data_IF_796587648732
#
_entry.id   IF_796587648732
#
_cell.length_a   1.000
_cell.length_b   1.000
_cell.length_c   1.000
_cell.angle_alpha   90.00
_cell.angle_beta   90.00
_cell.angle_gamma   90.00
#
_symmetry.space_group_name_H-M   'P 1'
#
loop_
_entity.id
_entity.type
_entity.pdbx_description
1 polymer ?
#
# COMPACT_ATOMS: atom_id res chain seq x y z
N UNK A 1 -14.89 29.35 30.75
CA UNK A 1 -13.90 30.56 30.17
C UNK A 1 -14.10 31.26 30.30
N UNK A 2 -13.13 32.92 30.18
CA UNK A 2 -13.26 34.02 29.94
C UNK A 2 -14.30 34.63 29.16
N UNK A 3 -14.97 35.83 29.08
CA UNK A 3 -15.47 36.43 28.02
C UNK A 3 -14.25 37.30 26.92
N UNK A 4 -13.89 37.40 27.72
CA UNK A 4 -12.13 38.63 27.01
C UNK A 4 -11.70 36.75 25.97
N UNK A 5 -11.26 35.49 26.62
CA UNK A 5 -10.67 34.79 25.98
C UNK A 5 -11.51 34.05 24.65
N UNK A 6 -12.68 34.24 24.95
CA UNK A 6 -13.63 33.68 23.98
C UNK A 6 -13.35 34.90 22.68
N UNK A 7 -13.30 36.00 22.87
CA UNK A 7 -13.01 36.45 21.96
C UNK A 7 -11.91 36.72 21.00
N UNK A 8 -10.68 36.62 21.79
CA UNK A 8 -9.54 36.30 21.09
C UNK A 8 -9.48 35.05 20.20
N UNK A 9 -10.40 34.03 20.99
CA UNK A 9 -10.28 32.71 19.71
C UNK A 9 -11.16 32.73 18.92
N UNK A 10 -12.53 33.97 18.80
CA UNK A 10 -13.04 33.94 17.59
C UNK A 10 -12.49 34.98 16.67
N UNK A 11 -11.61 36.23 17.15
CA UNK A 11 -10.69 36.72 16.01
C UNK A 11 -9.68 36.15 15.48
N UNK A 12 -8.85 35.17 16.18
CA UNK A 12 -7.99 34.54 15.68
C UNK A 12 -8.88 33.25 14.62
N UNK A 13 -9.97 32.85 14.80
CA UNK A 13 -10.69 32.10 13.56
C UNK A 13 -10.71 32.89 12.71
N UNK A 14 -11.18 34.00 12.95
CA UNK A 14 -11.94 35.02 11.41
C UNK A 14 -10.87 35.10 10.67
N UNK A 15 -9.61 35.38 11.58
CA UNK A 15 -8.03 36.04 10.58
C UNK A 15 -8.18 34.59 9.81
N UNK A 16 -7.93 33.21 10.35
CA UNK A 16 -7.46 32.04 9.95
C UNK A 16 -8.44 31.67 8.77
N UNK A 17 -9.77 32.04 8.98
CA UNK A 17 -10.57 31.65 7.99
C UNK A 17 -10.68 32.65 6.70
N UNK A 18 -10.40 33.96 6.99
CA UNK A 18 -9.83 34.59 5.86
C UNK A 18 -8.77 34.30 5.01
N UNK A 19 -7.95 33.54 5.53
CA UNK A 19 -6.52 33.40 5.19
C UNK A 19 -6.67 32.00 4.58
N UNK A 20 -7.44 30.71 4.88
CA UNK A 20 -7.55 29.52 4.03
C UNK A 20 -9.02 29.81 2.97
N UNK A 21 -9.55 30.89 3.08
CA UNK A 21 -10.42 31.20 1.67
C UNK A 21 -9.37 31.68 0.63
N UNK A 22 -8.42 33.05 1.25
CA UNK A 22 -7.58 33.29 0.15
C UNK A 22 -6.89 31.85 -0.59
N UNK A 23 -6.22 31.13 0.12
CA UNK A 23 -5.77 30.11 -0.66
C UNK A 23 -6.27 29.19 -0.90
N UNK A 24 -7.33 28.81 -0.65
CA UNK A 24 -8.43 28.16 -1.63
C UNK A 24 -8.68 28.81 -3.15
N UNK A 25 -8.46 30.26 -3.05
CA UNK A 25 -9.46 31.14 -4.14
C UNK A 25 -7.77 30.91 -5.22
N UNK A 26 -6.95 30.99 -4.83
CA UNK A 26 -5.52 30.96 -5.30
C UNK A 26 -4.98 29.54 -5.99
N UNK A 27 -5.53 28.49 -5.19
CA UNK A 27 -5.40 27.26 -5.87
C UNK A 27 -6.40 26.79 -7.12
N UNK A 28 -8.00 26.90 -6.34
CA UNK A 28 -8.82 27.05 -7.35
C UNK A 28 -8.70 27.81 -8.63
N UNK A 29 -7.78 29.35 -8.57
CA UNK A 29 -7.85 30.06 -9.69
C UNK A 29 -8.99 30.27 -10.47
N UNK A 30 -9.40 32.00 -10.71
CA UNK A 30 -9.77 32.41 -11.76
C UNK A 30 -8.90 32.79 -13.06
N UNK A 31 -7.88 32.66 -12.92
CA UNK A 31 -6.91 32.70 -13.64
C UNK A 31 -6.14 31.18 -14.60
N UNK A 32 -5.17 31.84 -15.53
CA UNK A 32 -4.20 30.23 -15.83
C UNK A 32 -3.15 29.79 -14.91
N UNK A 33 -3.77 28.51 -14.81
CA UNK A 33 -2.67 27.86 -14.03
C UNK A 33 -3.56 27.10 -12.97
N UNK A 34 -4.93 27.65 -12.77
CA UNK A 34 -6.02 26.78 -11.68
C UNK A 34 -5.78 25.49 -11.63
N UNK A 35 -6.36 24.82 -10.38
CA UNK A 35 -6.32 23.05 -10.34
C UNK A 35 -8.49 23.20 -11.47
N UNK A 36 -9.09 24.38 -11.48
CA UNK A 36 -10.28 24.04 -12.51
C UNK A 36 -10.06 24.52 -13.83
N UNK A 37 -8.87 24.61 -14.22
CA UNK A 37 -8.22 24.69 -16.04
C UNK A 37 -7.84 23.39 -16.02
N UNK A 38 -8.51 22.93 -17.57
CA UNK A 38 -8.35 21.64 -18.07
C UNK A 38 -6.90 21.50 -18.09
N UNK A 39 -5.70 20.05 -18.17
CA UNK A 39 -4.36 20.31 -17.74
C UNK A 39 -4.05 20.10 -18.97
N UNK A 40 -4.58 20.23 -20.17
CA UNK A 40 -3.82 20.36 -21.44
C UNK A 40 -4.12 21.91 -21.60
N UNK A 41 -4.69 23.04 -21.39
CA UNK A 41 -4.70 24.20 -21.42
C UNK A 41 -4.13 25.12 -20.29
N UNK A 42 -3.66 24.11 -19.48
CA UNK A 42 -2.73 24.90 -18.43
C UNK A 42 -0.87 24.53 -18.82
N UNK A 43 -0.59 23.28 -19.47
CA UNK A 43 0.54 22.95 -20.27
C UNK A 43 0.87 23.89 -21.69
N UNK A 44 -0.05 24.07 -22.13
CA UNK A 44 -0.06 24.93 -23.57
C UNK A 44 -0.20 23.59 -24.77
N UNK A 45 -0.74 22.22 -24.22
CA UNK A 45 -0.85 21.23 -25.26
C UNK A 45 -1.98 21.27 -26.05
N UNK A 46 -2.07 20.95 -27.30
CA UNK A 46 -3.40 20.66 -28.40
C UNK A 46 -3.63 19.70 -27.87
N UNK A 47 -2.73 18.51 -27.29
CA UNK A 47 -3.21 17.46 -27.10
C UNK A 47 -2.17 16.33 -26.07
N UNK A 48 -2.92 15.92 -25.20
CA UNK A 48 -1.71 14.64 -24.48
C UNK A 48 -2.09 13.47 -24.44
N UNK A 49 -3.02 12.91 -26.14
CA UNK A 49 -3.05 11.92 -26.22
C UNK A 49 -1.95 11.37 -26.79
N UNK A 50 -1.28 11.94 -27.70
CA UNK A 50 -0.01 11.95 -28.43
C UNK A 50 1.63 11.98 -27.96
N UNK A 51 1.90 12.09 -26.38
CA UNK A 51 2.58 12.31 -25.44
C UNK A 51 3.46 11.38 -24.73
N UNK A 52 4.48 10.99 -24.78
CA UNK A 52 4.62 10.23 -24.13
C UNK A 52 4.93 10.66 -22.85
N UNK A 53 3.99 9.36 -21.58
CA UNK A 53 3.31 9.59 -20.50
C UNK A 53 4.87 10.23 -19.09
N UNK A 54 6.10 10.13 -19.37
CA UNK A 54 6.91 10.84 -18.95
C UNK A 54 7.12 12.34 -19.06
N UNK A 55 7.02 12.61 -20.11
CA UNK A 55 6.56 14.27 -20.21
C UNK A 55 5.88 15.11 -19.36
N UNK A 56 4.64 14.37 -19.05
CA UNK A 56 3.92 15.05 -18.06
C UNK A 56 3.91 14.53 -16.90
N UNK A 57 4.44 13.81 -16.41
CA UNK A 57 4.60 13.29 -15.05
C UNK A 57 5.35 14.06 -14.39
N UNK A 58 5.83 15.22 -14.72
CA UNK A 58 6.22 16.42 -13.37
C UNK A 58 4.57 17.40 -13.25
N UNK A 59 4.47 17.72 -14.29
CA UNK A 59 3.12 18.34 -14.17
C UNK A 59 2.14 17.59 -13.64
N UNK A 60 1.54 16.63 -14.04
CA UNK A 60 0.11 15.76 -13.14
C UNK A 60 1.23 15.31 -11.14
N UNK A 61 2.09 15.24 -11.27
CA UNK A 61 2.37 15.08 -9.88
C UNK A 61 2.00 16.49 -9.13
N UNK A 62 2.90 17.68 -10.09
CA UNK A 62 2.47 18.96 -9.37
C UNK A 62 1.16 19.10 -9.09
N UNK A 63 0.48 18.87 -10.30
CA UNK A 63 -1.11 19.59 -9.95
C UNK A 63 -1.72 18.61 -9.28
N UNK A 64 -1.50 17.43 -9.17
CA UNK A 64 -2.03 16.45 -7.33
C UNK A 64 -1.24 17.07 -6.57
N UNK A 65 -0.70 17.87 -6.25
CA UNK A 65 0.26 18.16 -4.57
C UNK A 65 -1.00 19.54 -5.06
N UNK A 66 -0.94 20.31 -5.93
CA UNK A 66 -2.28 21.13 -5.50
C UNK A 66 -3.79 21.38 -5.06
N UNK A 67 -4.00 20.04 -6.15
CA UNK A 67 -5.49 19.21 -5.72
C UNK A 67 -5.24 18.88 -4.30
N UNK A 68 -4.54 18.54 -3.69
CA UNK A 68 -4.48 17.60 -1.91
C UNK A 68 -4.40 19.05 -1.09
N UNK A 69 -3.83 20.27 -1.37
CA UNK A 69 -3.82 21.38 -0.93
C UNK A 69 -4.84 21.83 -0.64
N UNK A 70 -5.68 22.10 -1.58
CA UNK A 70 -6.83 22.60 -1.82
C UNK A 70 -7.98 21.99 -1.04
N UNK A 71 -8.10 20.56 -1.12
CA UNK A 71 -8.58 19.86 -0.82
C UNK A 71 -8.82 20.14 1.33
N UNK A 72 -7.31 19.96 1.74
CA UNK A 72 -6.57 20.21 2.62
C UNK A 72 -7.14 21.71 3.58
N UNK A 73 -7.16 22.57 2.83
CA UNK A 73 -7.37 23.85 3.08
C UNK A 73 -8.80 23.93 3.06
N UNK A 74 -9.92 23.06 2.43
CA UNK A 74 -11.12 23.08 2.34
C UNK A 74 -11.53 22.06 3.76
N UNK A 75 -11.04 21.18 4.15
CA UNK A 75 -11.19 20.64 5.65
C UNK A 75 -10.93 21.74 6.60
N UNK A 76 -9.89 21.96 6.49
CA UNK A 76 -10.16 23.08 7.99
C UNK A 76 -10.51 24.21 7.90
N UNK A 77 -10.92 24.78 6.68
CA UNK A 77 -11.70 25.95 7.02
C UNK A 77 -13.26 25.34 7.08
N UNK A 78 -14.05 23.93 6.66
CA UNK A 78 -14.87 23.55 7.41
C UNK A 78 -14.89 24.14 8.88
N UNK A 79 -13.47 23.09 9.63
CA UNK A 79 -13.43 22.82 11.23
C UNK A 79 -13.16 24.13 11.85
N UNK A 80 -12.92 25.63 11.00
CA UNK A 80 -13.00 26.67 11.19
C UNK A 80 -14.31 27.63 11.73
N UNK A 81 -15.26 26.93 10.30
CA UNK A 81 -17.02 27.64 10.38
C UNK A 81 -17.61 26.90 11.80
N UNK A 82 -17.41 25.66 11.60
CA UNK A 82 -17.82 24.67 12.81
C UNK A 82 -17.37 25.78 14.44
N UNK A 83 -16.25 25.40 14.15
CA UNK A 83 -15.62 25.98 15.60
C UNK A 83 -16.59 27.26 15.73
N UNK A 84 -16.09 28.45 14.43
CA UNK A 84 -17.24 29.53 14.88
C UNK A 84 -18.67 29.32 15.70
N UNK A 85 -19.29 28.46 14.59
CA UNK A 85 -20.64 27.99 15.31
C UNK A 85 -20.60 27.80 16.62
N UNK A 86 -19.71 27.02 17.16
CA UNK A 86 -19.22 26.57 18.36
C UNK A 86 -19.40 27.77 19.80
N UNK A 87 -18.38 28.47 18.84
CA UNK A 87 -18.77 29.92 20.09
C UNK A 87 -19.64 30.22 20.26
N UNK A 88 -20.66 30.51 18.80
CA UNK A 88 -21.85 31.13 18.65
C UNK A 88 -23.27 30.33 19.86
N UNK A 89 -23.02 29.11 19.89
CA UNK A 89 -24.03 28.21 20.82
C UNK A 89 -23.38 28.25 22.04
N UNK A 90 -21.75 28.69 22.51
CA UNK A 90 -21.68 28.61 23.98
C UNK A 90 -20.70 26.83 24.23
N UNK A 91 -20.96 25.91 23.38
CA UNK A 91 -20.28 24.65 23.68
C UNK A 91 -18.90 24.89 22.86
N UNK A 92 -18.23 25.99 22.56
CA UNK A 92 -16.45 25.71 22.12
C UNK A 92 -15.54 25.84 23.51
N UNK A 93 -14.95 24.25 22.74
CA UNK A 93 -13.80 23.99 24.40
C UNK A 93 -14.35 22.91 24.67
N UNK A 94 -15.74 21.85 24.50
CA UNK A 94 -16.08 20.71 24.71
C UNK A 94 -15.72 19.85 23.91
N UNK A 95 -15.01 18.61 24.44
CA UNK A 95 -14.71 17.83 23.53
C UNK A 95 -16.04 16.82 22.74
N UNK A 96 -16.51 16.81 21.95
CA UNK A 96 -17.32 16.05 20.76
C UNK A 96 -17.63 14.42 21.24
N UNK A 97 -16.55 13.95 21.55
CA UNK A 97 -16.80 12.54 21.52
C UNK A 97 -16.85 11.84 23.38
N UNK A 98 -16.28 12.73 24.29
CA UNK A 98 -15.85 12.52 25.77
C UNK A 98 -16.97 13.64 26.76
N UNK A 99 -17.33 14.77 25.68
CA UNK A 99 -18.06 15.87 26.34
C UNK A 99 -17.13 16.61 27.49
N UNK A 100 -15.70 15.98 27.27
CA UNK A 100 -15.17 16.96 28.62
C UNK A 100 -14.59 18.07 27.77
N UNK A 101 -13.80 19.02 28.71
CA UNK A 101 -13.18 20.16 28.02
C UNK A 101 -11.84 19.83 27.49
N UNK A 102 -11.56 20.66 26.37
CA UNK A 102 -10.59 20.42 25.93
C UNK A 102 -9.32 21.02 26.45
N UNK A 103 -8.22 20.64 26.55
CA UNK A 103 -7.14 21.23 27.27
C UNK A 103 -6.64 22.72 26.39
N UNK A 104 -6.24 23.74 27.16
CA UNK A 104 -6.48 25.18 27.17
C UNK A 104 -5.38 25.18 25.78
N UNK A 105 -4.65 24.47 26.51
CA UNK A 105 -2.80 24.51 25.76
C UNK A 105 -3.18 23.59 23.78
N UNK A 106 -3.95 23.26 24.19
CA UNK A 106 -4.32 22.11 22.82
C UNK A 106 -5.41 23.78 22.18
N UNK A 107 -5.96 24.35 22.67
CA UNK A 107 -7.17 25.43 21.66
C UNK A 107 -5.78 26.40 21.13
N UNK A 108 -5.01 27.00 21.96
CA UNK A 108 -3.78 27.93 21.51
C UNK A 108 -3.31 27.27 20.65
N UNK A 109 -2.74 25.86 20.42
CA UNK A 109 -1.89 25.81 19.59
C UNK A 109 -3.53 25.67 17.71
N UNK A 110 -4.32 24.86 18.26
CA UNK A 110 -5.48 24.56 17.60
C UNK A 110 -6.46 25.39 17.85
N UNK A 111 -6.98 25.86 17.11
CA UNK A 111 -7.93 26.72 17.85
C UNK A 111 -9.68 26.22 17.01
N UNK A 112 -9.46 25.76 16.11
CA UNK A 112 -10.43 24.80 15.28
C UNK A 112 -10.62 23.32 15.61
N UNK A 113 -9.83 22.61 16.85
CA UNK A 113 -9.95 21.40 17.22
C UNK A 113 -11.63 20.99 17.73
N UNK A 114 -11.94 19.77 17.77
CA UNK A 114 -13.28 19.57 18.28
C UNK A 114 -12.76 18.26 19.25
N UNK A 115 -11.73 17.76 19.19
CA UNK A 115 -11.39 16.53 20.28
C UNK A 115 -10.10 17.02 21.49
N UNK A 116 -10.50 16.38 22.31
CA UNK A 116 -9.21 16.67 23.55
C UNK A 116 -8.46 15.57 23.43
N UNK A 117 -7.30 15.37 23.58
CA UNK A 117 -5.92 15.11 23.25
C UNK A 117 -6.28 13.33 23.22
N UNK A 118 -6.34 13.09 24.17
CA UNK A 118 -7.29 11.78 24.54
C UNK A 118 -7.84 10.93 23.28
N UNK A 119 -8.97 11.60 23.10
CA UNK A 119 -10.03 11.16 22.14
C UNK A 119 -8.99 11.49 20.39
N UNK A 120 -8.39 12.39 20.62
CA UNK A 120 -7.50 12.47 18.85
C UNK A 120 -6.84 11.02 19.31
N UNK A 121 -6.17 10.69 19.89
CA UNK A 121 -5.26 9.54 20.30
C UNK A 121 -5.85 7.91 20.01
N UNK A 122 -7.17 7.98 20.42
CA UNK A 122 -7.76 7.17 19.98
C UNK A 122 -8.11 6.93 18.61
N UNK A 123 -8.73 8.02 18.15
CA UNK A 123 -9.10 8.38 16.39
C UNK A 123 -7.93 7.93 15.80
N UNK A 124 -6.43 7.70 15.77
CA UNK A 124 -5.53 7.37 15.67
C UNK A 124 -5.18 6.09 15.54
N UNK A 125 -5.66 5.37 16.44
CA UNK A 125 -5.45 4.21 17.02
C UNK A 125 -6.55 3.05 16.43
N UNK A 126 -7.38 3.65 16.44
CA UNK A 126 -9.12 3.13 15.93
C UNK A 126 -9.45 2.85 14.67
N UNK A 127 -8.79 4.01 13.78
CA UNK A 127 -8.88 4.40 12.64
C UNK A 127 -8.22 3.28 12.00
N UNK A 128 -8.48 2.16 11.08
CA UNK A 128 -7.86 1.50 10.17
C UNK A 128 -6.71 2.14 9.77
N UNK A 129 -5.75 1.89 9.63
CA UNK A 129 -4.51 2.18 8.99
C UNK A 129 -5.28 2.65 7.50
N UNK A 130 -5.20 4.51 7.04
CA UNK A 130 -5.44 4.28 5.97
C UNK A 130 -5.23 3.28 5.44
N UNK A 131 -5.84 2.50 4.23
CA UNK A 131 -5.20 0.91 3.49
C UNK A 131 -4.60 1.75 2.17
N UNK A 132 -3.45 2.37 2.38
CA UNK A 132 -2.26 2.47 1.66
C UNK A 132 -2.14 0.96 0.79
N UNK A 133 -2.05 0.35 1.63
CA UNK A 133 -2.34 -1.35 0.30
C UNK A 133 -3.80 -1.73 0.14
N UNK A 134 -3.88 -1.72 -1.56
CA UNK A 134 -5.24 -2.15 -1.61
C UNK A 134 -6.03 -3.14 -0.90
N UNK A 135 -7.10 -3.48 -1.27
CA UNK A 135 -8.47 -4.48 -0.70
C UNK A 135 -8.28 -5.82 -1.20
N UNK A 136 -7.24 -5.93 -2.41
CA UNK A 136 -6.85 -7.06 -2.85
C UNK A 136 -5.35 -7.66 -2.34
N UNK A 137 -4.92 -7.19 -1.58
CA UNK A 137 -4.19 -7.53 -0.50
C UNK A 137 -4.11 -8.44 0.68
N UNK A 138 -5.93 -8.49 1.25
CA UNK A 138 -6.50 -8.91 2.16
C UNK A 138 -6.96 -10.07 1.55
N UNK A 139 -7.78 -9.93 0.17
CA UNK A 139 -7.97 -11.15 -0.51
C UNK A 139 -6.71 -12.12 -1.21
N UNK A 140 -6.16 -11.63 -1.46
CA UNK A 140 -5.15 -11.99 -2.11
C UNK A 140 -3.62 -12.46 -0.56
N UNK A 141 -3.98 -13.60 -0.56
CA UNK A 141 -2.61 -14.40 0.41
C UNK A 141 -1.63 -13.81 -0.78
N UNK A 142 -0.27 -13.83 0.40
CA UNK A 142 0.83 -13.88 -0.50
C UNK A 142 1.15 -15.11 -1.36
N UNK A 143 1.43 -14.09 -2.69
CA UNK A 143 1.08 -15.46 -3.70
C UNK A 143 1.98 -16.55 -4.14
N UNK A 144 3.53 -16.33 -3.24
CA UNK A 144 4.43 -17.52 -2.83
C UNK A 144 4.77 -16.79 -1.32
N UNK A 145 4.95 -18.26 -0.61
CA UNK A 145 5.10 -18.05 0.77
C UNK A 145 6.31 -17.66 1.53
N UNK A 146 6.27 -16.81 2.34
CA UNK A 146 7.56 -16.10 2.37
C UNK A 146 7.90 -16.83 3.89
N UNK A 147 7.97 -18.11 3.64
CA UNK A 147 8.38 -19.33 4.45
C UNK A 147 9.30 -20.00 3.95
N UNK A 148 11.04 -20.14 4.51
CA UNK A 148 12.12 -20.97 4.46
C UNK A 148 11.42 -22.23 4.87
N UNK A 149 10.05 -22.20 4.86
CA UNK A 149 10.11 -23.94 5.51
C UNK A 149 8.87 -24.52 5.53
N UNK A 150 9.11 -25.53 4.45
CA UNK A 150 8.01 -26.59 3.94
C UNK A 150 6.35 -26.44 4.98
N UNK A 151 6.09 -25.97 4.46
CA UNK A 151 4.22 -25.84 4.37
C UNK A 151 3.83 -26.71 3.41
N UNK A 152 3.38 -28.12 3.52
CA UNK A 152 3.28 -28.70 2.33
C UNK A 152 1.80 -28.05 1.51
N UNK A 153 2.43 -27.08 0.83
CA UNK A 153 1.16 -26.15 0.12
C UNK A 153 1.18 -26.48 -1.23
N UNK A 154 0.69 -26.76 -2.02
CA UNK A 154 0.91 -26.94 -3.69
C UNK A 154 1.31 -25.71 -4.27
N UNK A 155 1.76 -24.43 -3.83
CA UNK A 155 2.02 -23.06 -4.22
C UNK A 155 3.24 -23.20 -3.91
N UNK A 156 4.75 -22.52 -5.27
CA UNK A 156 5.68 -22.20 -5.11
C UNK A 156 6.46 -21.48 -3.73
N UNK A 157 6.79 -22.14 -2.97
CA UNK A 157 7.20 -21.22 -1.52
C UNK A 157 8.95 -20.59 -1.60
N UNK A 158 9.35 -20.06 -0.40
CA UNK A 158 10.97 -19.48 -0.35
C UNK A 158 11.99 -20.98 -0.52
N UNK A 159 11.37 -22.03 -0.42
CA UNK A 159 12.04 -23.82 -0.14
C UNK A 159 12.44 -23.69 -1.78
N UNK A 160 11.01 -24.21 -2.84
CA UNK A 160 10.95 -24.31 -4.13
C UNK A 160 11.92 -23.75 -4.98
N UNK A 161 12.11 -21.95 -4.74
CA UNK A 161 12.93 -21.02 -5.18
C UNK A 161 14.36 -21.52 -5.00
N UNK A 162 14.44 -21.40 -3.50
CA UNK A 162 15.81 -21.84 -3.46
C UNK A 162 16.89 -23.44 -3.83
N UNK A 163 15.73 -24.58 -3.56
CA UNK A 163 16.13 -25.55 -4.18
C UNK A 163 16.10 -25.21 -5.75
N UNK A 164 15.44 -24.54 -6.74
CA UNK A 164 15.43 -24.40 -8.24
C UNK A 164 16.76 -23.54 -8.57
N UNK A 165 17.17 -22.22 -7.67
CA UNK A 165 18.45 -22.05 -7.75
C UNK A 165 19.77 -22.38 -7.56
N UNK A 166 19.29 -23.63 -6.55
CA UNK A 166 20.66 -24.61 -5.99
C UNK A 166 21.14 -25.13 -7.21
N UNK A 167 20.57 -25.90 -8.34
CA UNK A 167 20.92 -26.42 -9.21
C UNK A 167 21.65 -25.72 -10.07
N UNK A 168 21.69 -24.35 -10.21
CA UNK A 168 22.44 -23.74 -10.99
C UNK A 168 23.42 -23.41 -10.33
N UNK A 169 24.01 -24.07 -9.24
CA UNK A 169 25.45 -23.97 -8.47
C UNK A 169 24.75 -23.26 -7.14
N UNK A 170 25.39 -23.62 -5.62
CA UNK A 170 25.15 -22.51 -4.49
C UNK A 170 26.66 -22.42 -4.43
N UNK A 171 28.38 -22.21 -4.75
CA UNK A 171 28.73 -21.98 -4.82
C UNK A 171 29.64 -23.29 -3.66
N UNK A 172 28.77 -23.61 -3.28
CA UNK A 172 29.06 -25.13 -2.17
C UNK A 172 29.93 -26.40 -3.13
N UNK A 173 30.91 -26.98 -2.23
CA UNK A 173 31.85 -28.24 -3.21
C UNK A 173 31.35 -29.40 -2.46
N UNK A 174 31.38 -30.47 -2.94
CA UNK A 174 31.92 -31.50 -2.38
C UNK A 174 32.86 -31.55 -1.33
N UNK A 175 33.88 -30.76 -0.87
CA UNK A 175 34.67 -30.40 0.28
C UNK A 175 33.99 -29.56 1.22
N UNK A 176 32.66 -28.98 0.89
CA UNK A 176 32.04 -28.41 2.30
C UNK A 176 31.05 -29.40 2.93
N UNK A 177 30.97 -30.38 2.80
CA UNK A 177 29.86 -31.31 2.75
C UNK A 177 30.74 -32.56 2.99
N UNK A 178 30.19 -33.35 4.92
CA UNK A 178 30.58 -34.26 5.11
C UNK A 178 29.76 -35.59 4.12
N UNK A 179 30.53 -36.50 3.84
CA UNK A 179 29.49 -37.96 3.16
C UNK A 179 29.52 -37.73 1.66
N UNK A 180 29.82 -36.58 0.70
CA UNK A 180 29.51 -36.59 -0.23
C UNK A 180 30.31 -37.18 -1.34
N UNK A 181 31.11 -37.77 -2.26
CA UNK A 181 31.78 -37.81 -2.99
C UNK A 181 31.67 -37.45 -4.46
N UNK A 182 30.54 -37.47 -5.02
CA UNK A 182 30.48 -36.80 -6.34
C UNK A 182 29.92 -35.52 -5.95
N UNK A 183 29.91 -34.48 -6.77
CA UNK A 183 29.40 -33.09 -7.34
C UNK A 183 27.89 -33.09 -7.87
N UNK A 184 27.56 -34.11 -8.13
CA UNK A 184 26.34 -34.73 -8.33
C UNK A 184 25.09 -34.84 -7.56
N UNK A 185 25.92 -35.68 -6.51
CA UNK A 185 25.20 -36.10 -4.57
C UNK A 185 25.24 -34.77 -3.80
N UNK A 186 25.51 -33.54 -4.41
CA UNK A 186 25.65 -32.18 -3.22
C UNK A 186 24.49 -31.72 -2.79
N UNK A 187 23.82 -32.32 -3.60
CA UNK A 187 22.75 -30.77 -3.98
C UNK A 187 21.25 -32.32 -3.99
N UNK A 188 21.08 -33.50 -3.55
CA UNK A 188 20.07 -34.43 -3.73
C UNK A 188 18.37 -34.10 -2.73
N UNK A 189 18.58 -32.98 -1.80
CA UNK A 189 17.15 -32.49 -0.97
C UNK A 189 16.27 -31.81 -2.38
N UNK A 190 16.86 -31.11 -2.82
CA UNK A 190 16.25 -30.61 -4.21
C UNK A 190 15.77 -31.49 -5.65
N UNK A 191 16.89 -32.58 -5.68
CA UNK A 191 16.85 -33.01 -6.88
C UNK A 191 15.80 -34.07 -7.00
N UNK A 192 14.84 -34.69 -6.28
CA UNK A 192 13.93 -35.62 -6.44
C UNK A 192 12.75 -35.04 -6.47
N UNK A 193 12.41 -33.65 -6.68
CA UNK A 193 11.20 -33.62 -6.79
C UNK A 193 10.70 -33.38 -8.52
N UNK A 194 9.86 -33.74 -8.96
CA UNK A 194 8.96 -33.53 -10.17
C UNK A 194 8.74 -32.31 -10.42
N UNK A 195 9.52 -31.67 -11.94
CA UNK A 195 9.30 -30.45 -12.10
C UNK A 195 8.05 -30.39 -13.39
N UNK A 196 7.43 -29.49 -13.17
CA UNK A 196 6.83 -29.54 -14.47
C UNK A 196 5.30 -30.43 -14.51
N UNK A 197 5.35 -31.44 -13.23
CA UNK A 197 4.39 -32.30 -13.50
C UNK A 197 3.69 -32.45 -12.00
N UNK A 198 2.28 -32.62 -12.07
CA UNK A 198 1.50 -32.66 -10.99
C UNK A 198 1.26 -34.11 -10.37
N UNK A 199 1.38 -34.72 -10.95
CA UNK A 199 1.00 -36.31 -11.26
C UNK A 199 2.57 -37.29 -12.27
N UNK A 200 3.18 -38.11 -11.37
CA UNK A 200 3.80 -39.15 -11.91
C UNK A 200 3.94 -39.34 -13.65
N UNK A 201 2.28 -39.16 -14.04
CA UNK A 201 2.13 -40.09 -15.12
C UNK A 201 1.86 -38.80 -16.41
N UNK A 202 2.55 -37.71 -15.71
CA UNK A 202 2.74 -36.45 -16.76
C UNK A 202 3.84 -36.34 -16.80
N UNK A 203 5.00 -36.81 -16.46
CA UNK A 203 6.23 -37.63 -16.79
C UNK A 203 6.97 -38.30 -17.99
N UNK A 204 5.48 -39.32 -17.85
CA UNK A 204 5.83 -40.47 -18.86
C UNK A 204 5.88 -39.98 -20.69
N UNK A 205 7.12 -40.09 -21.05
CA UNK A 205 7.71 -39.68 -22.08
C UNK A 205 7.24 -40.53 -22.94
N UNK A 206 6.98 -39.87 -24.30
CA UNK A 206 6.22 -40.96 -25.58
C UNK A 206 7.01 -41.85 -25.87
N UNK A 207 8.25 -41.52 -25.20
CA UNK A 207 9.39 -42.86 -25.89
C UNK A 207 9.11 -44.16 -24.76
N UNK A 208 8.67 -43.79 -23.77
CA UNK A 208 8.46 -45.00 -22.51
C UNK A 208 6.91 -46.07 -22.92
N UNK A 209 6.23 -45.21 -23.86
CA UNK A 209 5.32 -46.24 -24.84
C UNK A 209 5.90 -46.95 -26.25
N UNK A 210 6.60 -47.90 -25.65
CA UNK A 210 6.95 -48.98 -26.47
C UNK A 210 5.95 -50.27 -27.25
N UNK A 211 5.05 -49.38 -27.48
CA UNK A 211 3.70 -50.25 -28.20
C UNK A 211 3.76 -51.42 -29.36
N UNK A 212 4.56 -52.27 -28.72
CA UNK A 212 4.50 -53.56 -29.63
C UNK A 212 3.29 -54.40 -29.70
N UNK A 213 2.76 -54.07 -30.82
CA UNK A 213 1.44 -54.10 -31.54
C UNK A 213 1.48 -56.04 -31.78
N UNK A 214 0.93 -56.80 -30.82
CA UNK A 214 0.70 -58.39 -30.72
C UNK A 214 1.89 -59.34 -30.44
N UNK A 215 2.74 -58.44 -29.49
CA UNK A 215 3.60 -59.11 -28.66
C UNK A 215 3.23 -59.60 -27.14
N UNK A 216 3.06 -61.14 -26.42
CA UNK A 216 2.50 -60.79 -24.75
C UNK A 216 3.59 -60.52 -24.25
N UNK A 217 3.09 -60.00 -22.92
CA UNK A 217 3.69 -59.48 -21.79
C UNK A 217 4.60 -60.11 -21.14
N UNK A 218 5.54 -59.54 -21.88
CA UNK A 218 6.81 -60.63 -20.68
C UNK A 218 6.83 -59.66 -19.16
N UNK A 219 6.87 -60.26 -18.26
CA UNK A 219 6.93 -59.41 -16.64
C UNK A 219 8.35 -58.98 -16.66
N UNK A 220 8.48 -58.30 -16.53
CA UNK A 220 9.65 -57.61 -16.17
C UNK A 220 9.96 -58.51 -14.89
N UNK A 221 11.04 -59.07 -14.42
CA UNK A 221 11.67 -59.54 -13.00
C UNK A 221 11.85 -58.24 -12.33
N UNK A 222 11.74 -57.59 -11.54
CA UNK A 222 12.43 -56.62 -10.40
C UNK A 222 13.60 -57.42 -9.26
N UNK A 223 15.10 -57.32 -9.64
CA UNK A 223 15.83 -58.05 -9.04
C UNK A 223 15.94 -57.15 -8.08
N UNK A 224 16.32 -57.73 -6.78
CA UNK A 224 16.46 -57.66 -5.18
C UNK A 224 17.77 -56.81 -5.35
#
# INVERSE_FOLDING_TARGET
MNKETIQNYLERLLSERARLIQRIEALEGKGEGGIKQAMKDSIGELSLYDNHPADVSSELFERGKDIKLCEDAKIILKRVDEAIDLLNSGNYGTCEHCGNDIEEDRLDLIPYTRLCSRCQGDVHTTAPPKRDRPIEEEVLGIPFGNGIRDRKTPGTDGEDVWQDLERYGSASGPQDLVGVLDSREVFEEGGNQTRGAVEDVEMIATKDYKVIPGGQRSRIKRTR
#
